data_IF_285269179476
#
_entry.id   IF_285269179476
#
_cell.length_a   1.000
_cell.length_b   1.000
_cell.length_c   1.000
_cell.angle_alpha   90.00
_cell.angle_beta   90.00
_cell.angle_gamma   90.00
#
_symmetry.space_group_name_H-M   'P 1'
#
loop_
_entity.id
_entity.type
_entity.pdbx_description
1 polymer ?
#
# COMPACT_ATOMS: atom_id res chain seq x y z
N UNK A 1 -17.48 2.35 15.82
CA UNK A 1 -16.06 2.84 16.51
C UNK A 1 -15.50 2.09 16.86
N UNK A 2 -14.15 1.43 16.43
CA UNK A 2 -13.56 0.51 17.31
C UNK A 2 -12.91 1.47 18.64
N UNK A 3 -12.94 0.89 19.36
CA UNK A 3 -12.36 1.50 20.83
C UNK A 3 -10.53 1.34 21.33
N UNK A 4 -10.25 1.83 21.99
CA UNK A 4 -8.86 1.23 22.30
C UNK A 4 -8.76 0.08 23.04
N UNK A 5 -10.06 -0.20 24.23
CA UNK A 5 -9.74 -1.18 24.79
C UNK A 5 -10.53 -2.68 23.50
N UNK A 6 -10.79 -2.34 22.29
CA UNK A 6 -10.94 -3.86 21.31
C UNK A 6 -9.78 -4.04 20.67
N UNK A 7 -8.53 -3.09 21.10
CA UNK A 7 -7.47 -3.81 20.65
C UNK A 7 -6.97 -4.79 21.15
N UNK A 8 -7.26 -4.72 22.42
CA UNK A 8 -6.41 -5.56 23.65
C UNK A 8 -7.57 -7.23 23.99
N UNK A 9 -8.83 -6.49 23.36
CA UNK A 9 -9.95 -8.08 23.26
C UNK A 9 -9.37 -9.53 22.61
N UNK A 10 -9.80 -10.63 22.81
CA UNK A 10 -9.64 -11.75 22.86
C UNK A 10 -10.13 -11.16 21.28
N UNK A 11 -8.44 -12.50 20.04
CA UNK A 11 -8.64 -11.80 19.11
C UNK A 11 -8.63 -13.65 18.64
N UNK A 12 -9.54 -13.52 17.19
CA UNK A 12 -9.14 -14.95 16.50
C UNK A 12 -8.44 -14.74 15.60
N UNK A 13 -7.36 -15.18 15.69
CA UNK A 13 -5.88 -15.25 14.52
C UNK A 13 -6.83 -15.56 13.04
N UNK A 14 -5.87 -15.11 11.92
CA UNK A 14 -6.16 -14.88 10.84
C UNK A 14 -5.16 -15.39 10.29
N UNK A 15 -4.96 -16.14 8.94
CA UNK A 15 -3.80 -16.51 8.05
C UNK A 15 -3.78 -15.36 6.81
N UNK A 16 -2.64 -14.67 6.77
CA UNK A 16 -2.61 -13.65 6.28
C UNK A 16 -2.91 -13.60 4.63
N UNK A 17 -3.27 -15.02 4.10
CA UNK A 17 -3.84 -15.27 2.89
C UNK A 17 -5.33 -15.22 2.59
N UNK A 18 -5.76 -15.02 4.05
CA UNK A 18 -6.98 -15.09 3.98
C UNK A 18 -7.82 -13.26 4.68
N UNK A 19 -7.07 -12.48 4.41
CA UNK A 19 -7.03 -11.45 5.48
C UNK A 19 -7.59 -10.36 4.67
N UNK A 20 -7.96 -10.64 3.33
CA UNK A 20 -9.07 -10.39 2.18
C UNK A 20 -10.42 -10.96 1.96
N UNK A 21 -10.95 -12.17 3.04
CA UNK A 21 -11.59 -12.38 2.86
C UNK A 21 -13.18 -12.47 3.37
N UNK A 22 -12.57 -12.00 4.25
CA UNK A 22 -13.50 -11.13 5.27
C UNK A 22 -14.18 -9.37 4.97
N UNK A 23 -13.58 -9.08 3.91
CA UNK A 23 -14.37 -7.83 3.25
C UNK A 23 -15.12 -8.16 2.44
N UNK A 24 -16.73 -7.41 2.66
CA UNK A 24 -17.21 -7.76 2.54
C UNK A 24 -17.71 -6.81 1.64
N UNK A 25 -17.02 -5.78 1.06
CA UNK A 25 -16.96 -4.36 0.38
C UNK A 25 -16.57 -4.87 -0.63
N UNK A 26 -16.68 -4.34 -1.89
CA UNK A 26 -16.45 -4.16 -3.38
C UNK A 26 -14.90 -3.58 -3.59
N UNK A 27 -15.08 -2.60 -2.68
CA UNK A 27 -13.14 -2.29 -2.32
C UNK A 27 -12.53 -2.58 -0.93
N UNK A 28 -12.43 -3.76 -1.50
CA UNK A 28 -11.83 -4.60 -0.34
C UNK A 28 -10.65 -3.17 0.73
N UNK A 29 -10.60 -3.31 1.77
CA UNK A 29 -9.67 -2.29 2.43
C UNK A 29 -9.54 -3.00 3.99
N UNK A 30 -8.51 -2.85 4.34
CA UNK A 30 -7.53 -3.96 5.65
C UNK A 30 -6.59 -2.41 5.98
N UNK A 31 -7.51 -2.21 7.70
CA UNK A 31 -6.49 -1.70 8.14
C UNK A 31 -5.82 -2.55 9.48
N UNK A 32 -4.26 -2.45 9.66
CA UNK A 32 -3.65 -3.54 10.35
C UNK A 32 -3.07 -2.38 11.34
N UNK A 33 -3.61 -3.18 12.46
CA UNK A 33 -3.41 -1.98 13.95
C UNK A 33 -2.49 -3.07 15.05
N UNK A 34 -1.69 -2.05 15.72
CA UNK A 34 -0.96 -2.39 16.47
C UNK A 34 0.01 -1.77 17.32
N UNK A 35 0.62 -2.25 18.28
CA UNK A 35 1.56 -1.27 19.17
C UNK A 35 2.90 -0.92 18.32
N UNK A 36 3.55 0.30 18.39
CA UNK A 36 4.85 0.47 18.04
C UNK A 36 5.92 -0.94 18.69
N UNK A 37 7.09 -1.14 17.25
CA UNK A 37 7.51 -2.08 17.37
C UNK A 37 6.91 -3.50 17.24
N UNK A 38 5.61 -3.93 16.99
CA UNK A 38 5.02 -5.27 16.98
C UNK A 38 5.30 -5.53 15.81
N UNK A 39 6.19 -4.97 14.53
CA UNK A 39 6.43 -5.47 13.15
C UNK A 39 5.42 -4.93 12.26
N UNK A 40 4.79 -3.72 12.22
CA UNK A 40 3.67 -3.17 10.48
C UNK A 40 4.25 -3.55 9.92
N UNK A 41 5.73 -2.72 9.91
CA UNK A 41 6.15 -2.37 8.51
C UNK A 41 7.15 -3.41 8.26
N UNK A 42 7.34 -4.42 8.94
CA UNK A 42 8.52 -6.25 8.84
C UNK A 42 6.86 -6.69 7.91
N UNK A 43 5.68 -6.96 8.46
CA UNK A 43 4.52 -7.51 7.89
C UNK A 43 4.47 -6.92 6.52
N UNK A 44 4.20 -5.39 6.25
CA UNK A 44 4.13 -5.33 4.72
C UNK A 44 5.06 -5.42 3.72
N UNK A 45 6.60 -5.63 4.26
CA UNK A 45 7.56 -6.20 3.48
C UNK A 45 7.47 -7.78 3.24
N UNK A 46 7.42 -8.25 3.91
CA UNK A 46 6.96 -9.68 4.39
C UNK A 46 5.81 -9.72 2.82
N UNK A 47 4.83 -9.24 2.73
CA UNK A 47 3.82 -9.51 1.97
C UNK A 47 3.83 -9.26 0.75
N UNK A 48 4.69 -8.19 0.28
CA UNK A 48 5.85 -7.68 -0.88
C UNK A 48 6.31 -8.39 -1.27
N UNK A 49 7.00 -9.12 -0.19
CA UNK A 49 8.42 -10.29 -0.78
C UNK A 49 7.67 -11.64 -1.15
N UNK A 50 6.61 -11.73 -0.01
CA UNK A 50 5.67 -13.44 -0.69
C UNK A 50 5.20 -13.04 -1.78
N UNK A 51 4.33 -12.27 -2.11
CA UNK A 51 3.71 -11.68 -3.39
C UNK A 51 4.61 -11.84 -4.76
N UNK A 52 5.49 -11.23 -4.83
CA UNK A 52 6.65 -11.10 -5.69
C UNK A 52 7.28 -12.92 -6.11
N UNK A 53 7.50 -13.69 -4.66
CA UNK A 53 7.20 -15.11 -5.15
C UNK A 53 6.16 -15.38 -5.22
N UNK A 54 5.22 -15.18 -6.19
CA UNK A 54 4.02 -16.20 -6.08
C UNK A 54 3.30 -16.68 -5.24
N UNK A 55 3.94 -16.39 -3.72
CA UNK A 55 3.15 -17.21 -2.64
C UNK A 55 1.77 -16.98 -1.52
N UNK A 56 1.76 -15.69 -2.58
CA UNK A 56 0.57 -14.86 -2.03
C UNK A 56 0.10 -14.24 -2.38
N UNK A 57 -1.75 -14.12 -3.10
CA UNK A 57 -2.23 -12.70 -3.63
C UNK A 57 -2.17 -13.18 -5.03
N UNK A 58 -2.32 -14.12 -5.68
CA UNK A 58 -2.05 -13.98 -7.05
C UNK A 58 -2.76 -13.15 -7.81
N UNK A 59 -4.18 -12.98 -7.43
CA UNK A 59 -5.11 -11.75 -7.72
C UNK A 59 -4.46 -10.49 -8.08
N UNK A 60 -3.66 -9.87 -7.46
CA UNK A 60 -3.25 -8.96 -7.60
C UNK A 60 -1.72 -9.04 -8.68
N UNK A 61 -1.84 -7.91 -9.40
CA UNK A 61 -0.93 -8.16 -11.12
C UNK A 61 -0.05 -7.20 -10.34
N UNK A 62 0.06 -5.97 -9.37
CA UNK A 62 0.93 -4.67 -9.18
C UNK A 62 0.71 -5.33 -7.46
N UNK A 63 1.61 -5.29 -6.42
CA UNK A 63 1.87 -4.59 -5.21
C UNK A 63 2.45 -3.18 -5.08
N UNK A 64 1.78 -2.17 -4.51
CA UNK A 64 2.82 -0.80 -4.37
C UNK A 64 3.22 -0.88 -3.09
N UNK A 65 4.45 -1.04 -2.66
CA UNK A 65 4.34 -0.29 -1.05
C UNK A 65 4.68 0.91 -0.98
N UNK A 66 4.08 2.06 -0.10
CA UNK A 66 3.97 3.31 0.40
C UNK A 66 4.29 3.52 0.92
N UNK A 67 5.69 4.21 1.84
CA UNK A 67 5.96 4.37 3.59
C UNK A 67 5.40 5.70 3.88
N UNK A 68 4.20 5.78 3.98
CA UNK A 68 3.61 7.68 4.46
C UNK A 68 4.67 8.67 5.26
N UNK A 69 5.53 7.74 5.74
CA UNK A 69 6.26 9.23 6.74
C UNK A 69 7.08 9.47 5.34
N UNK A 70 7.47 9.08 4.27
CA UNK A 70 8.09 9.93 3.31
C UNK A 70 7.43 11.20 2.55
N UNK A 71 5.75 11.10 2.82
CA UNK A 71 5.34 11.73 2.10
C UNK A 71 4.73 13.55 2.98
N UNK A 72 6.23 14.10 3.20
CA UNK A 72 6.26 15.12 3.80
C UNK A 72 6.13 16.29 2.63
N UNK A 73 6.09 17.00 3.38
CA UNK A 73 5.96 18.67 2.56
C UNK A 73 7.13 19.26 1.79
N UNK A 74 8.38 18.96 2.81
CA UNK A 74 10.07 18.83 2.24
C UNK A 74 9.95 18.02 0.70
N UNK A 75 9.93 16.85 0.61
CA UNK A 75 9.85 15.94 0.13
C UNK A 75 8.60 16.19 -1.64
N UNK A 76 7.53 16.57 -0.99
CA UNK A 76 6.23 17.19 -2.11
C UNK A 76 6.12 18.29 -1.44
N UNK A 77 6.75 19.51 -2.22
CA UNK A 77 6.50 20.88 -2.17
C UNK A 77 5.52 21.07 -2.31
N UNK A 78 4.32 22.46 -2.02
CA UNK A 78 2.89 22.85 -2.93
C UNK A 78 3.33 23.12 -4.56
N UNK A 79 2.82 22.33 -5.13
CA UNK A 79 2.85 23.01 -6.60
C UNK A 79 1.92 24.42 -6.92
N UNK A 80 2.38 24.99 -8.05
CA UNK A 80 1.36 25.94 -8.60
C UNK A 80 0.04 25.54 -8.48
N UNK A 81 -0.71 26.75 -8.15
CA UNK A 81 -2.02 26.86 -8.45
C UNK A 81 -2.55 25.89 -9.26
N UNK A 82 -3.61 24.90 -8.13
CA UNK A 82 -4.42 24.15 -9.17
C UNK A 82 -3.68 22.51 -9.56
N UNK A 83 -2.08 22.41 -9.06
CA UNK A 83 -1.56 20.97 -9.72
C UNK A 83 -1.23 20.41 -8.35
N UNK A 84 -1.79 19.00 -8.65
CA UNK A 84 -1.28 17.64 -7.53
C UNK A 84 -0.60 16.99 -8.06
N UNK A 85 0.48 16.42 -7.00
CA UNK A 85 0.85 15.41 -7.34
C UNK A 85 0.06 13.88 -7.43
N UNK A 86 0.58 13.06 -8.70
CA UNK A 86 -0.31 12.40 -9.11
C UNK A 86 0.35 10.80 -8.77
N UNK A 87 -0.57 9.64 -8.68
CA UNK A 87 -0.29 8.19 -7.80
C UNK A 87 0.89 8.15 -8.77
N UNK A 88 1.28 8.32 -10.19
CA UNK A 88 2.04 8.01 -10.92
C UNK A 88 3.75 8.85 -10.54
N UNK A 89 3.32 10.50 -10.01
CA UNK A 89 4.58 11.07 -9.43
C UNK A 89 5.01 10.34 -8.21
N UNK A 90 3.97 9.86 -6.88
CA UNK A 90 4.52 9.26 -5.98
C UNK A 90 5.14 8.09 -6.50
N UNK A 91 4.50 7.27 -7.27
CA UNK A 91 4.94 5.96 -7.26
C UNK A 91 6.80 6.10 -8.06
N UNK A 92 6.61 6.93 -9.01
CA UNK A 92 8.00 6.91 -9.63
C UNK A 92 8.79 7.83 -8.44
N UNK A 93 8.39 8.10 -7.74
CA UNK A 93 9.30 9.14 -6.62
C UNK A 93 10.05 7.93 -5.59
N UNK A 94 8.79 7.33 -4.98
CA UNK A 94 8.88 6.47 -4.19
C UNK A 94 9.68 4.75 -4.19
N UNK A 95 9.07 4.32 -5.34
CA UNK A 95 9.46 3.04 -5.88
C UNK A 95 10.85 2.52 -6.82
N UNK A 96 10.79 3.59 -7.43
CA UNK A 96 12.23 3.86 -8.52
C UNK A 96 13.84 4.69 -8.12
N UNK A 97 14.38 4.07 -8.27
CA UNK A 97 16.20 4.63 -7.90
C UNK A 97 16.25 5.99 -9.19
N UNK A 98 15.29 5.76 -10.50
CA UNK A 98 15.69 6.66 -11.49
C UNK A 98 14.77 7.29 -11.98
N UNK A 99 14.75 8.33 -12.47
CA UNK A 99 13.49 8.84 -13.35
C UNK A 99 12.87 7.91 -14.64
N UNK A 100 11.42 7.99 -14.46
CA UNK A 100 10.99 7.19 -15.47
C UNK A 100 10.85 8.02 -17.15
N UNK A 101 11.21 7.16 -18.24
CA UNK A 101 10.57 7.79 -19.33
C UNK A 101 9.19 8.24 -19.24
N UNK A 102 8.68 9.01 -20.45
CA UNK A 102 6.76 9.15 -20.46
C UNK A 102 6.30 7.86 -20.90
N UNK A 103 7.24 6.76 -21.64
CA UNK A 103 6.57 5.98 -21.84
C UNK A 103 6.21 4.82 -20.95
N UNK A 104 7.12 4.63 -19.89
CA UNK A 104 6.92 3.97 -18.55
C UNK A 104 6.08 5.02 -17.99
N UNK A 105 5.92 6.12 -17.44
CA UNK A 105 5.14 6.60 -16.82
C UNK A 105 3.61 6.52 -17.38
N UNK A 106 3.55 6.33 -18.86
CA UNK A 106 2.06 6.09 -19.40
C UNK A 106 1.54 4.86 -19.19
N UNK A 107 2.61 3.91 -19.13
CA UNK A 107 2.25 2.55 -18.79
C UNK A 107 1.83 2.38 -16.98
N UNK A 108 2.77 2.93 -16.41
CA UNK A 108 2.28 2.96 -14.93
C UNK A 108 1.12 3.29 -14.59
N UNK A 109 0.42 4.78 -15.32
CA UNK A 109 -0.88 4.98 -15.52
C UNK A 109 -2.09 4.47 -15.69
N UNK A 110 -2.12 3.65 -16.52
CA UNK A 110 -2.59 2.76 -17.14
C UNK A 110 -2.82 1.31 -16.07
N UNK A 111 -1.63 0.84 -15.91
CA UNK A 111 -1.34 0.12 -14.54
C UNK A 111 -2.34 0.46 -13.57
N UNK A 112 -2.18 1.54 -12.51
CA UNK A 112 -2.78 1.79 -11.32
C UNK A 112 -3.71 1.92 -11.48
N UNK A 113 -4.67 2.36 -12.57
CA UNK A 113 -6.07 2.70 -12.30
C UNK A 113 -6.82 1.17 -12.54
N UNK A 114 -6.13 0.15 -12.72
CA UNK A 114 -7.01 -1.03 -13.14
C UNK A 114 -6.72 -1.65 -11.01
N UNK A 115 -8.10 -1.93 -11.10
CA UNK A 115 -8.58 -3.11 -9.78
C UNK A 115 -7.75 -4.40 -9.53
N UNK A 116 -7.20 -4.47 -10.50
CA UNK A 116 -6.19 -5.91 -9.72
C UNK A 116 -4.66 -5.04 -8.84
N UNK A 117 -5.12 -3.95 -8.68
CA UNK A 117 -3.29 -3.28 -7.89
C UNK A 117 -3.76 -3.73 -6.54
N UNK A 118 -2.77 -3.90 -5.68
CA UNK A 118 -2.50 -3.74 -3.78
C UNK A 118 -2.01 -2.91 -3.32
N UNK A 119 -2.50 -1.91 -2.65
CA UNK A 119 -1.61 -0.70 -2.33
C UNK A 119 -1.62 -1.06 -0.66
N UNK A 120 -0.63 -0.81 -0.40
CA UNK A 120 0.05 -1.50 1.30
C UNK A 120 0.73 0.06 1.12
N UNK A 121 -0.14 0.49 1.73
CA UNK A 121 0.12 2.06 3.29
C UNK A 121 0.69 2.05 4.36
N UNK A 122 2.37 1.88 4.00
CA UNK A 122 2.71 1.97 5.75
C UNK A 122 3.28 3.28 6.30
N UNK A 123 2.51 3.36 7.56
CA UNK A 123 3.05 4.07 8.56
C UNK A 123 3.62 4.05 9.37
#
# INVERSE_FOLDING_TARGET
MVTFEDIYGVKTPINVKDIFNTCKEAGKKVLVFGRAGIGKSTFCRYVSHQWAKSALWLEYNLVVLISLRSLTENRYPPLSSGKSYSLVDIVAKECFSHDLSEEDKSLLRQQLNKRTVLWLLDG
#
